data_IF_144795173746
#
_entry.id   IF_144795173746
#
_cell.length_a   1.000
_cell.length_b   1.000
_cell.length_c   1.000
_cell.angle_alpha   90.00
_cell.angle_beta   90.00
_cell.angle_gamma   90.00
#
_symmetry.space_group_name_H-M   'P 1'
#
loop_
_entity.id
_entity.type
_entity.pdbx_description
1 polymer ?
#
# COMPACT_ATOMS: atom_id res chain seq x y z
N UNK A 1 2.74 43.37 -57.18
CA UNK A 1 1.38 43.74 -56.68
C UNK A 1 1.47 42.17 -55.99
N UNK A 2 1.05 41.82 -54.91
CA UNK A 2 0.31 41.05 -53.75
C UNK A 2 1.16 39.68 -53.57
N UNK A 3 1.96 39.89 -52.37
CA UNK A 3 2.38 38.68 -51.35
C UNK A 3 2.20 39.40 -50.02
N UNK A 4 0.64 39.71 -49.54
CA UNK A 4 -0.12 39.17 -48.47
C UNK A 4 -1.02 38.76 -48.05
N UNK A 5 -0.93 37.45 -48.55
CA UNK A 5 -2.29 36.60 -47.80
C UNK A 5 -1.89 35.68 -47.30
N UNK A 6 -0.59 34.85 -46.99
CA UNK A 6 -0.42 33.44 -46.28
C UNK A 6 0.52 33.80 -44.53
N UNK A 7 0.05 34.78 -44.01
CA UNK A 7 1.06 35.16 -43.08
C UNK A 7 -0.10 34.85 -41.83
N UNK A 8 -1.56 34.68 -41.85
CA UNK A 8 -2.36 34.97 -40.95
C UNK A 8 -3.59 33.42 -40.83
N UNK A 9 -3.46 32.68 -41.86
CA UNK A 9 -3.55 30.94 -41.36
C UNK A 9 -3.33 30.29 -40.33
N UNK A 10 -1.78 30.42 -40.74
CA UNK A 10 -0.78 29.51 -40.00
C UNK A 10 -0.24 29.84 -38.28
N UNK A 11 -0.98 31.61 -37.98
CA UNK A 11 -0.71 31.54 -36.57
C UNK A 11 -1.90 31.09 -36.06
N UNK A 12 -3.39 30.85 -36.86
CA UNK A 12 -4.29 30.40 -35.95
C UNK A 12 -4.51 28.80 -35.70
N UNK A 13 -3.86 28.39 -36.32
CA UNK A 13 -3.52 26.72 -35.97
C UNK A 13 -2.53 26.39 -35.16
N UNK A 14 -1.40 26.98 -35.39
CA UNK A 14 -0.54 27.05 -34.30
C UNK A 14 -1.95 27.14 -32.45
N UNK A 15 -2.11 28.28 -32.45
CA UNK A 15 -2.46 28.29 -31.14
C UNK A 15 -3.82 27.46 -30.55
N UNK A 16 -4.57 26.84 -31.52
CA UNK A 16 -5.50 25.88 -31.33
C UNK A 16 -4.65 24.81 -31.19
N UNK A 17 -3.83 23.79 -31.88
CA UNK A 17 -2.88 23.11 -31.61
C UNK A 17 -2.31 23.28 -29.63
N UNK A 18 -1.75 24.70 -29.65
CA UNK A 18 -1.29 24.54 -27.94
C UNK A 18 -1.82 24.22 -26.94
N UNK A 19 -3.68 25.24 -26.90
CA UNK A 19 -4.71 24.88 -26.15
C UNK A 19 -5.29 23.55 -26.06
N UNK A 20 -5.18 22.54 -27.30
CA UNK A 20 -5.46 20.99 -27.48
C UNK A 20 -4.63 20.18 -26.73
N UNK A 21 -3.27 20.87 -26.74
CA UNK A 21 -2.55 19.98 -25.89
C UNK A 21 -2.35 20.04 -24.21
N UNK A 22 -2.63 21.96 -24.41
CA UNK A 22 -2.22 21.81 -22.48
C UNK A 22 -3.78 21.37 -21.98
N UNK A 23 -4.92 20.98 -22.40
CA UNK A 23 -6.28 20.24 -22.23
C UNK A 23 -6.06 18.48 -21.92
N UNK A 24 -4.54 17.90 -22.36
CA UNK A 24 -4.41 16.64 -22.40
C UNK A 24 -3.56 16.33 -20.96
N UNK A 25 -2.86 17.76 -20.56
CA UNK A 25 -2.02 17.18 -19.83
C UNK A 25 -2.63 17.41 -18.40
N UNK A 26 -4.22 18.08 -18.17
CA UNK A 26 -4.92 18.22 -16.85
C UNK A 26 -5.62 16.36 -16.29
N UNK A 27 -5.57 15.19 -16.79
CA UNK A 27 -6.17 14.27 -16.80
C UNK A 27 -5.24 13.34 -15.91
N UNK A 28 -4.06 14.06 -15.10
CA UNK A 28 -3.72 12.96 -14.05
C UNK A 28 -3.67 13.64 -12.97
N UNK A 29 -5.32 13.88 -12.41
CA UNK A 29 -5.30 13.92 -10.63
C UNK A 29 -6.22 12.62 -10.60
N UNK A 30 -4.49 11.78 -10.04
CA UNK A 30 -5.17 10.62 -9.09
C UNK A 30 -5.67 10.98 -8.01
N UNK A 31 -7.14 10.97 -8.34
CA UNK A 31 -8.52 11.23 -7.14
C UNK A 31 -7.47 10.55 -5.63
N UNK A 32 -7.51 11.84 -4.99
CA UNK A 32 -6.52 10.85 -3.77
C UNK A 32 -8.41 10.40 -2.99
N UNK A 33 -8.36 8.98 -2.90
CA UNK A 33 -9.17 7.76 -2.21
C UNK A 33 -10.21 9.09 -1.30
N UNK A 34 -10.83 9.54 -1.49
CA UNK A 34 -11.75 10.37 -0.86
C UNK A 34 -12.34 9.34 0.40
N UNK A 35 -12.48 9.79 1.39
CA UNK A 35 -12.57 8.57 2.75
C UNK A 35 -13.94 8.76 2.93
N UNK A 36 -15.19 8.96 1.77
CA UNK A 36 -16.31 9.69 2.10
C UNK A 36 -16.50 10.58 2.66
N UNK A 37 -17.79 11.36 2.55
CA UNK A 37 -18.34 12.49 3.30
C UNK A 37 -18.61 12.30 4.73
N UNK A 38 -17.82 12.03 5.52
CA UNK A 38 -17.34 11.36 7.15
C UNK A 38 -18.52 11.77 7.92
N UNK A 39 -19.71 10.54 6.73
CA UNK A 39 -20.91 10.51 7.94
C UNK A 39 -21.31 9.39 7.78
N UNK A 40 -21.31 8.25 6.98
CA UNK A 40 -21.22 7.16 6.85
C UNK A 40 -20.19 6.09 6.76
N UNK A 41 -18.96 6.90 6.41
CA UNK A 41 -17.90 5.68 6.10
C UNK A 41 -16.84 5.85 7.39
N UNK A 42 -17.94 4.64 8.50
CA UNK A 42 -17.33 4.01 9.51
C UNK A 42 -16.38 3.12 9.73
N UNK A 43 -15.33 2.56 8.42
CA UNK A 43 -14.16 1.86 7.88
C UNK A 43 -13.42 2.28 7.61
N UNK A 44 -12.19 1.95 8.19
CA UNK A 44 -11.26 2.40 7.62
C UNK A 44 -10.34 1.06 7.15
N UNK A 45 -9.41 1.20 6.52
CA UNK A 45 -8.66 -0.06 5.54
C UNK A 45 -7.06 0.36 5.71
N UNK A 46 -6.54 -0.38 6.71
CA UNK A 46 -4.81 -0.13 6.73
C UNK A 46 -4.47 -1.39 6.22
N UNK A 47 -3.20 -1.08 6.04
CA UNK A 47 -1.92 -2.12 5.89
C UNK A 47 -1.05 -1.46 7.86
N UNK A 48 -0.85 -3.27 7.96
CA UNK A 48 -0.57 -3.28 9.17
C UNK A 48 0.16 -4.58 9.84
N UNK A 49 0.95 -4.04 11.11
CA UNK A 49 1.83 -5.21 11.75
C UNK A 49 0.77 -6.14 12.60
N UNK A 50 -0.10 -6.85 12.48
CA UNK A 50 -1.21 -7.74 13.01
C UNK A 50 -0.25 -8.39 14.75
N UNK A 51 -0.56 -8.65 15.71
CA UNK A 51 -0.04 -9.43 16.64
C UNK A 51 -0.95 -10.45 17.14
N UNK A 52 -0.51 -11.09 17.41
CA UNK A 52 -1.39 -12.28 18.36
C UNK A 52 -0.43 -13.03 19.21
N UNK A 53 -1.95 -12.83 20.50
CA UNK A 53 -1.99 -13.23 21.94
C UNK A 53 -1.25 -15.11 21.76
N UNK A 54 -1.20 -15.24 23.19
CA UNK A 54 -0.66 -16.69 23.45
C UNK A 54 -1.63 -18.06 22.81
N UNK A 55 -3.21 -17.77 22.48
CA UNK A 55 -3.80 -18.10 22.09
C UNK A 55 -4.23 -18.18 20.37
N UNK A 56 -3.37 -17.30 19.73
CA UNK A 56 -3.08 -16.97 18.49
C UNK A 56 -4.65 -16.79 17.96
N UNK A 57 -4.89 -15.07 18.72
CA UNK A 57 -6.22 -14.40 18.59
C UNK A 57 -5.18 -13.20 18.29
N UNK A 58 -6.13 -12.62 17.49
CA UNK A 58 -5.62 -10.68 17.36
C UNK A 58 -5.75 -10.00 18.39
N UNK A 59 -4.74 -9.67 18.79
CA UNK A 59 -4.79 -8.95 20.33
C UNK A 59 -4.54 -7.06 19.53
N UNK A 60 -3.69 -6.81 18.55
CA UNK A 60 -3.71 -5.69 18.47
C UNK A 60 -3.32 -5.12 17.08
N UNK A 61 -3.02 -4.53 16.76
CA UNK A 61 -1.95 -3.73 15.18
C UNK A 61 -1.66 -2.87 15.11
N UNK A 62 -0.35 -2.67 14.59
CA UNK A 62 0.25 -0.76 14.04
C UNK A 62 0.11 -0.55 12.53
N UNK A 63 -0.43 0.13 12.46
CA UNK A 63 -1.06 0.62 11.00
C UNK A 63 0.22 1.30 10.49
N UNK A 64 0.51 1.01 9.31
CA UNK A 64 1.80 2.03 8.00
C UNK A 64 1.96 3.37 8.88
N UNK A 65 1.09 3.91 9.25
CA UNK A 65 1.16 5.45 9.79
C UNK A 65 1.69 5.15 11.72
N UNK A 66 2.35 4.68 11.88
CA UNK A 66 2.39 4.50 13.33
C UNK A 66 1.79 4.00 14.56
N UNK A 67 0.33 4.32 14.15
CA UNK A 67 -0.80 4.08 14.48
C UNK A 67 -1.11 2.81 15.82
N UNK A 68 -1.08 2.36 16.99
CA UNK A 68 -0.87 1.06 17.76
C UNK A 68 -2.52 0.99 18.27
N UNK A 69 -3.09 0.16 18.21
CA UNK A 69 -4.77 -0.49 18.54
C UNK A 69 -4.88 -1.23 19.12
N UNK A 70 -5.48 -1.49 20.21
CA UNK A 70 -5.99 -2.65 21.07
C UNK A 70 -7.54 -3.31 19.71
N UNK A 71 -7.59 -4.19 19.52
CA UNK A 71 -8.60 -5.21 18.64
C UNK A 71 -9.88 -5.45 19.67
N UNK A 72 -11.11 -5.42 19.97
CA UNK A 72 -12.06 -5.65 20.59
C UNK A 72 -12.35 -7.14 20.58
N UNK A 73 -12.51 -7.23 21.09
CA UNK A 73 -13.38 -9.14 21.44
C UNK A 73 -12.14 -10.24 20.62
N UNK A 74 -10.78 -9.88 20.90
CA UNK A 74 -9.38 -10.75 20.26
C UNK A 74 -9.63 -11.71 19.20
N UNK A 75 -10.38 -11.44 17.80
CA UNK A 75 -10.83 -12.35 16.92
C UNK A 75 -10.19 -13.23 16.39
N UNK A 76 -10.53 -14.66 16.25
CA UNK A 76 -9.79 -15.71 16.13
C UNK A 76 -9.48 -15.56 14.27
N UNK A 77 -8.57 -15.12 13.62
CA UNK A 77 -8.24 -15.27 12.54
C UNK A 77 -7.37 -16.78 11.94
N UNK A 78 -8.11 -17.15 10.81
CA UNK A 78 -7.98 -18.51 10.26
C UNK A 78 -6.37 -19.01 10.20
N UNK A 79 -5.68 -17.83 9.44
CA UNK A 79 -4.58 -17.89 8.47
C UNK A 79 -3.33 -17.44 10.04
N UNK A 80 -3.61 -16.79 11.03
CA UNK A 80 -2.51 -16.42 12.47
C UNK A 80 -2.74 -17.31 12.67
N UNK A 81 -2.18 -18.59 12.89
CA UNK A 81 -2.02 -19.70 13.35
C UNK A 81 -1.08 -19.84 14.62
N UNK A 82 -0.04 -19.15 14.71
CA UNK A 82 1.37 -19.20 15.65
C UNK A 82 0.62 -17.97 16.62
N UNK A 83 0.86 -18.08 17.56
CA UNK A 83 0.60 -17.40 18.78
C UNK A 83 1.81 -16.68 19.08
N UNK A 84 1.48 -15.32 19.28
CA UNK A 84 2.79 -14.40 20.18
C UNK A 84 3.75 -14.01 18.76
N UNK A 85 2.87 -13.90 17.69
CA UNK A 85 3.69 -13.69 16.60
C UNK A 85 3.20 -12.45 15.63
N UNK A 86 4.19 -11.62 14.58
CA UNK A 86 3.40 -10.66 13.88
C UNK A 86 3.45 -10.94 12.17
N UNK A 87 2.08 -11.05 11.74
CA UNK A 87 1.54 -11.01 10.72
C UNK A 87 1.34 -9.95 9.79
N UNK A 88 1.51 -9.48 8.78
CA UNK A 88 1.51 -8.34 7.94
C UNK A 88 0.22 -8.53 7.00
N UNK A 89 -0.86 -8.00 7.09
CA UNK A 89 -2.16 -7.99 6.94
C UNK A 89 -2.98 -6.40 5.94
N UNK A 90 -3.83 -6.72 5.86
CA UNK A 90 -5.02 -5.70 5.50
C UNK A 90 -5.87 -5.75 6.33
N UNK A 91 -6.11 -4.36 7.26
CA UNK A 91 -7.63 -4.80 8.17
C UNK A 91 -8.35 -3.71 8.06
N UNK A 92 -10.19 -4.17 7.85
CA UNK A 92 -10.91 -3.34 7.84
C UNK A 92 -11.60 -3.01 9.19
N UNK A 93 -11.45 -1.88 10.06
CA UNK A 93 -12.18 -1.98 11.27
C UNK A 93 -12.85 -0.63 11.16
N UNK A 94 -13.35 -0.27 12.65
CA UNK A 94 -13.59 0.73 12.69
C UNK A 94 -13.10 2.20 13.45
N UNK A 95 -13.41 3.69 12.73
CA UNK A 95 -12.53 4.21 13.29
C UNK A 95 -12.57 4.55 14.55
N UNK A 96 -11.84 4.61 15.56
CA UNK A 96 -11.87 4.89 17.05
C UNK A 96 -13.05 6.47 16.78
N UNK A 97 -14.05 6.47 17.65
CA UNK A 97 -15.11 7.45 17.60
C UNK A 97 -14.82 8.51 18.42
N UNK A 98 -14.01 9.92 17.62
CA UNK A 98 -13.73 11.14 18.57
C UNK A 98 -14.92 11.64 19.57
N UNK A 99 -15.92 10.69 19.89
CA UNK A 99 -16.94 11.42 20.47
C UNK A 99 -17.30 10.82 22.21
N UNK A 100 -15.84 10.51 23.03
CA UNK A 100 -16.00 10.53 24.39
C UNK A 100 -14.97 11.39 24.76
N UNK A 101 -15.37 12.61 24.46
CA UNK A 101 -14.62 13.75 25.38
C UNK A 101 -16.16 13.87 26.69
N UNK A 102 -15.11 13.50 28.06
CA UNK A 102 -16.28 14.08 28.93
C UNK A 102 -16.83 15.22 29.38
N UNK A 103 -18.04 15.24 28.82
CA UNK A 103 -19.10 16.77 29.18
C UNK A 103 -18.61 16.79 30.94
N UNK A 104 -17.59 17.43 31.32
CA UNK A 104 -17.45 18.12 32.78
C UNK A 104 -17.83 19.65 32.06
N UNK A 105 -19.21 19.65 32.02
CA UNK A 105 -19.80 20.89 33.12
C UNK A 105 -19.31 21.37 34.39
N UNK A 106 -18.68 22.42 33.98
CA UNK A 106 -18.81 23.42 35.43
C UNK A 106 -17.56 24.15 35.36
N UNK A 107 -18.30 25.46 35.72
CA UNK A 107 -18.01 26.48 35.87
C UNK A 107 -16.72 27.40 35.41
N UNK A 108 -17.28 28.64 35.69
CA UNK A 108 -16.53 29.75 34.79
C UNK A 108 -15.63 30.60 35.77
N UNK A 109 -14.44 30.98 35.59
CA UNK A 109 -13.26 31.78 36.07
C UNK A 109 -12.25 32.24 34.99
N UNK A 110 -12.07 33.49 35.07
CA UNK A 110 -11.38 34.13 34.01
C UNK A 110 -9.70 34.18 34.36
N UNK A 111 -8.86 33.41 33.71
CA UNK A 111 -7.58 34.11 33.98
C UNK A 111 -6.09 33.87 32.85
N UNK A 112 -5.83 35.28 32.30
CA UNK A 112 -4.62 34.93 31.80
C UNK A 112 -3.81 33.67 30.52
N UNK A 113 -3.60 34.40 29.70
CA UNK A 113 -3.00 34.37 28.10
C UNK A 113 -1.75 33.90 28.68
N UNK A 114 -0.85 32.49 28.39
CA UNK A 114 0.04 32.37 27.59
C UNK A 114 0.07 31.10 26.45
N UNK A 115 0.49 31.74 25.11
CA UNK A 115 0.71 31.27 24.26
C UNK A 115 1.81 30.06 24.60
N UNK A 116 1.12 28.58 24.09
CA UNK A 116 1.75 27.42 23.58
C UNK A 116 1.29 26.70 22.33
N UNK A 117 1.57 26.59 21.61
CA UNK A 117 0.88 26.41 20.60
C UNK A 117 1.84 24.54 20.22
N UNK A 118 1.39 24.09 21.27
CA UNK A 118 2.10 22.43 21.08
C UNK A 118 1.08 21.26 20.89
N UNK A 119 1.23 21.19 19.68
CA UNK A 119 0.09 19.91 19.21
C UNK A 119 -0.71 19.11 19.59
N UNK A 120 -2.02 19.50 19.08
CA UNK A 120 -3.32 19.32 19.25
C UNK A 120 -3.29 17.91 18.38
N UNK A 121 -2.28 17.58 17.79
CA UNK A 121 -2.58 16.13 16.91
C UNK A 121 -1.62 14.94 17.73
N UNK A 122 -0.94 15.49 18.69
CA UNK A 122 -0.45 14.27 19.89
C UNK A 122 -1.36 13.96 20.54
N UNK A 123 -1.78 14.95 21.10
CA UNK A 123 -3.06 14.35 22.25
C UNK A 123 -4.04 13.64 21.68
N UNK A 124 -4.45 14.03 20.42
CA UNK A 124 -5.14 12.97 20.06
C UNK A 124 -5.16 11.84 19.18
N UNK A 125 -3.84 11.39 19.35
CA UNK A 125 -3.37 10.56 18.88
C UNK A 125 -3.25 9.71 20.20
N UNK A 126 -2.49 10.21 20.80
CA UNK A 126 -2.27 9.65 22.01
C UNK A 126 -3.57 8.81 23.13
N UNK A 127 -4.59 9.46 22.63
CA UNK A 127 -6.20 9.30 23.16
C UNK A 127 -6.88 8.23 22.54
N UNK A 128 -6.53 8.02 20.81
CA UNK A 128 -6.77 7.14 19.85
C UNK A 128 -6.70 5.50 20.39
N UNK A 129 -5.09 5.63 20.93
CA UNK A 129 -4.51 4.64 21.42
C UNK A 129 -4.98 3.74 22.26
N UNK A 130 -5.68 3.88 23.32
CA UNK A 130 -6.30 3.38 23.94
C UNK A 130 -7.58 2.65 24.24
N UNK A 131 -8.42 3.20 23.48
CA UNK A 131 -9.80 2.12 22.95
C UNK A 131 -9.69 1.46 22.13
N UNK A 132 -9.92 0.07 22.61
CA UNK A 132 -10.31 -1.13 21.47
C UNK A 132 -10.81 -0.84 20.34
N UNK A 133 -10.65 -0.89 19.16
CA UNK A 133 -11.17 -1.15 17.93
C UNK A 133 -11.83 -2.49 17.36
N UNK A 134 -13.09 -2.06 16.75
CA UNK A 134 -13.61 -2.94 16.17
C UNK A 134 -13.12 -3.59 15.20
N UNK A 135 -12.73 -4.66 14.92
CA UNK A 135 -12.29 -5.28 13.33
C UNK A 135 -13.27 -6.30 12.44
N UNK A 136 -13.40 -5.74 11.29
CA UNK A 136 -14.76 -6.44 10.55
C UNK A 136 -14.21 -7.69 9.78
N UNK A 137 -12.75 -7.20 9.16
CA UNK A 137 -11.73 -8.28 7.76
C UNK A 137 -10.41 -7.82 8.04
N UNK A 138 -9.79 -9.19 7.69
CA UNK A 138 -8.42 -9.39 8.20
C UNK A 138 -7.92 -9.86 6.79
N UNK A 139 -7.44 -9.26 6.11
CA UNK A 139 -6.79 -10.34 4.87
C UNK A 139 -5.57 -10.25 4.97
N UNK A 140 -4.88 -11.68 4.45
CA UNK A 140 -3.81 -12.05 4.60
C UNK A 140 -2.73 -11.13 3.60
N UNK A 141 -1.63 -10.40 4.02
CA UNK A 141 -0.51 -9.78 3.24
C UNK A 141 0.47 -10.81 2.81
N UNK A 142 0.93 -11.23 2.38
CA UNK A 142 2.22 -12.15 1.25
C UNK A 142 2.94 -11.30 2.00
N UNK A 143 3.96 -11.97 2.60
CA UNK A 143 5.13 -11.29 2.80
C UNK A 143 6.78 -12.43 2.38
N UNK A 144 6.83 -11.95 0.80
CA UNK A 144 7.85 -13.28 0.48
C UNK A 144 8.90 -12.67 0.74
N UNK A 145 9.96 -13.57 1.66
CA UNK A 145 11.49 -13.66 1.54
C UNK A 145 11.88 -13.49 0.08
N UNK A 146 12.73 -12.12 0.28
CA UNK A 146 13.55 -12.03 -1.34
C UNK A 146 14.82 -12.84 -1.37
N UNK A 147 14.77 -13.27 -2.53
CA UNK A 147 15.80 -14.49 -2.82
C UNK A 147 16.88 -14.22 -3.58
N UNK A 148 17.85 -14.03 -3.48
CA UNK A 148 18.98 -14.10 -4.63
C UNK A 148 18.76 -14.65 -5.80
N UNK A 149 18.97 -14.28 -7.07
CA UNK A 149 18.65 -15.02 -8.45
C UNK A 149 19.73 -15.87 -8.34
N UNK A 150 19.47 -17.01 -8.31
CA UNK A 150 20.40 -18.26 -8.72
C UNK A 150 20.19 -18.80 -10.35
N UNK A 151 21.48 -19.02 -10.81
CA UNK A 151 21.46 -19.67 -12.17
C UNK A 151 21.11 -20.50 -12.41
N UNK A 152 20.67 -21.37 -11.59
CA UNK A 152 20.21 -22.90 -11.51
C UNK A 152 18.94 -22.73 -11.65
N UNK A 153 18.33 -22.07 -11.15
CA UNK A 153 16.16 -22.25 -11.17
C UNK A 153 16.01 -21.27 -11.78
N UNK A 154 15.61 -20.32 -12.99
CA UNK A 154 15.25 -19.31 -13.24
C UNK A 154 13.59 -19.28 -12.59
N UNK A 155 13.53 -17.74 -11.72
CA UNK A 155 12.39 -17.79 -11.19
C UNK A 155 10.69 -17.68 -12.02
N UNK A 156 9.74 -18.52 -11.93
CA UNK A 156 8.77 -18.12 -12.39
C UNK A 156 7.97 -16.98 -12.38
N UNK A 157 7.61 -15.98 -13.31
CA UNK A 157 6.92 -15.27 -13.29
C UNK A 157 5.66 -14.81 -14.60
N UNK A 158 5.03 -15.95 -14.03
CA UNK A 158 3.52 -16.50 -15.11
C UNK A 158 2.62 -14.84 -14.57
N UNK A 159 2.25 -14.21 -15.52
CA UNK A 159 1.47 -12.61 -15.76
C UNK A 159 0.46 -12.59 -14.30
N UNK A 160 0.11 -11.54 -14.04
CA UNK A 160 -0.22 -11.22 -12.83
C UNK A 160 -1.24 -9.81 -13.43
N UNK A 161 -2.77 -9.19 -12.97
CA UNK A 161 -2.90 -7.96 -13.78
C UNK A 161 -2.24 -7.34 -12.34
N UNK A 162 -1.10 -6.47 -12.56
CA UNK A 162 -0.79 -5.02 -11.72
C UNK A 162 -2.17 -4.36 -11.85
N UNK A 163 -1.71 -3.78 -10.35
CA UNK A 163 -2.67 -2.63 -9.79
C UNK A 163 -1.88 -1.55 -9.61
N UNK A 164 -1.41 -1.54 -8.74
CA UNK A 164 -0.54 -0.48 -7.60
C UNK A 164 0.84 -0.79 -6.99
N UNK A 165 1.59 -0.15 -6.68
CA UNK A 165 3.20 -0.28 -6.06
C UNK A 165 3.29 0.60 -4.98
N UNK A 166 3.64 0.86 -4.09
CA UNK A 166 4.10 2.68 -3.14
C UNK A 166 4.42 1.64 -2.04
N UNK A 167 5.63 2.76 -1.66
CA UNK A 167 6.40 2.47 0.13
C UNK A 167 5.42 2.46 1.23
N UNK A 168 5.42 1.51 2.08
CA UNK A 168 4.66 1.71 3.26
C UNK A 168 5.17 3.29 4.24
N UNK A 169 4.05 4.39 4.81
CA UNK A 169 4.54 5.40 5.93
C UNK A 169 5.84 4.83 6.72
N UNK A 170 5.91 3.65 6.84
CA UNK A 170 6.81 3.72 7.98
C UNK A 170 8.32 3.09 7.07
N UNK A 171 8.14 3.13 6.03
CA UNK A 171 9.31 3.04 4.60
C UNK A 171 9.57 1.54 5.24
N UNK A 172 8.91 0.27 5.93
CA UNK A 172 9.05 -0.86 6.44
C UNK A 172 9.34 -2.07 5.13
N UNK A 173 8.01 -1.16 3.95
CA UNK A 173 7.71 -2.41 3.29
C UNK A 173 7.10 -1.59 1.99
N UNK A 174 7.18 -2.11 0.85
CA UNK A 174 7.22 -1.63 -0.52
C UNK A 174 6.07 -2.65 -0.65
N UNK A 175 4.72 -2.06 -0.69
CA UNK A 175 3.53 -2.69 -0.95
C UNK A 175 3.05 -2.83 -2.47
N UNK A 176 2.38 -3.90 -2.57
CA UNK A 176 1.84 -4.46 -4.01
C UNK A 176 0.52 -5.07 -3.96
N UNK A 177 0.08 -4.46 -5.29
CA UNK A 177 -1.41 -4.72 -4.89
C UNK A 177 -1.97 -5.45 -6.41
N UNK A 178 -2.16 -6.19 -6.81
CA UNK A 178 -2.41 -7.49 -8.13
C UNK A 178 -3.32 -8.21 -7.58
N UNK A 179 -4.19 -8.82 -9.37
CA UNK A 179 -5.01 -9.85 -9.01
C UNK A 179 -4.52 -10.83 -9.93
N UNK A 180 -4.85 -11.81 -9.34
CA UNK A 180 -4.40 -13.44 -10.14
C UNK A 180 -5.74 -14.18 -10.80
N UNK A 181 -5.38 -15.07 -11.50
CA UNK A 181 -6.34 -15.82 -11.91
C UNK A 181 -6.12 -16.57 -11.12
N UNK A 182 -7.25 -17.29 -10.41
CA UNK A 182 -7.50 -18.54 -9.68
C UNK A 182 -8.64 -19.29 -9.78
N UNK A 183 -9.34 -20.48 -9.36
CA UNK A 183 -10.64 -21.34 -9.20
C UNK A 183 -9.94 -22.61 -8.18
N UNK A 184 -11.39 -23.21 -8.05
CA UNK A 184 -11.17 -24.15 -7.79
C UNK A 184 -11.06 -25.69 -8.66
N UNK A 185 -9.77 -26.50 -8.30
CA UNK A 185 -9.94 -28.02 -9.11
C UNK A 185 -10.04 -29.17 -8.42
N UNK A 186 -10.55 -29.03 -6.84
CA UNK A 186 -11.16 -30.16 -5.96
C UNK A 186 -9.82 -30.93 -6.22
N UNK A 187 -8.71 -30.63 -6.03
CA UNK A 187 -7.26 -31.63 -5.59
C UNK A 187 -6.47 -30.48 -5.10
N UNK A 188 -6.27 -30.52 -3.85
CA UNK A 188 -4.97 -29.76 -2.98
C UNK A 188 -3.57 -29.81 -3.85
N UNK A 189 -3.38 -29.91 -4.72
CA UNK A 189 -2.08 -30.09 -5.52
C UNK A 189 -2.00 -28.71 -6.40
N UNK A 190 -0.40 -28.45 -5.34
CA UNK A 190 0.42 -27.33 -5.96
C UNK A 190 -0.52 -25.89 -6.32
N UNK A 191 -1.06 -25.15 -5.00
CA UNK A 191 -1.14 -23.69 -5.35
C UNK A 191 -0.59 -23.04 -6.16
N UNK A 192 -1.22 -21.97 -6.36
CA UNK A 192 -0.26 -20.35 -6.51
C UNK A 192 0.60 -20.06 -5.56
N UNK A 193 2.07 -19.22 -6.23
CA UNK A 193 2.98 -19.33 -5.35
C UNK A 193 3.32 -17.69 -5.30
N UNK A 194 3.48 -17.17 -4.37
CA UNK A 194 3.96 -15.56 -5.14
C UNK A 194 5.45 -15.58 -4.20
N UNK A 195 6.44 -14.51 -5.03
CA UNK A 195 8.05 -14.63 -4.39
C UNK A 195 8.55 -13.64 -5.06
N UNK A 196 9.68 -12.80 -4.53
CA UNK A 196 10.67 -12.07 -4.85
C UNK A 196 12.11 -12.01 -5.56
N UNK A 197 12.83 -12.12 -6.22
CA UNK A 197 14.12 -12.05 -6.26
C UNK A 197 14.82 -10.99 -6.89
N UNK A 198 15.99 -10.66 -6.27
CA UNK A 198 16.51 -9.99 -6.06
C UNK A 198 17.90 -10.12 -7.39
N UNK A 199 17.48 -9.38 -8.45
CA UNK A 199 18.57 -10.01 -9.41
C UNK A 199 19.78 -9.28 -9.48
N UNK A 200 19.82 -7.87 -9.73
CA UNK A 200 21.04 -7.26 -9.41
C UNK A 200 20.75 -5.97 -8.50
N UNK A 201 21.98 -5.19 -8.20
CA UNK A 201 22.18 -4.14 -7.54
C UNK A 201 23.15 -3.66 -8.50
N UNK A 202 22.52 -2.05 -8.66
CA UNK A 202 23.02 -1.12 -9.42
C UNK A 202 23.43 -0.17 -8.73
N UNK A 203 25.15 0.38 -8.36
CA UNK A 203 25.76 1.70 -8.19
C UNK A 203 24.98 3.28 -9.33
N UNK A 204 24.17 3.99 -9.14
CA UNK A 204 24.04 5.09 -9.95
C UNK A 204 25.31 6.28 -10.28
N UNK A 205 25.14 7.07 -11.08
CA UNK A 205 26.28 8.17 -11.01
C UNK A 205 26.40 9.48 -9.98
N UNK A 206 25.32 9.26 -9.28
CA UNK A 206 25.29 10.46 -8.22
C UNK A 206 25.68 9.33 -6.69
N UNK A 207 26.20 8.37 -6.84
CA UNK A 207 26.39 7.36 -5.70
C UNK A 207 25.49 6.40 -5.27
N UNK A 208 24.25 6.90 -5.25
CA UNK A 208 23.10 5.85 -4.79
C UNK A 208 22.87 4.49 -5.68
N UNK A 209 22.20 3.90 -4.47
CA UNK A 209 22.02 1.99 -5.18
C UNK A 209 20.99 1.85 -4.97
N UNK A 210 20.44 1.01 -6.20
CA UNK A 210 19.26 0.51 -7.03
C UNK A 210 19.35 -0.80 -6.66
N UNK A 211 17.90 -1.33 -6.12
CA UNK A 211 18.06 -3.01 -5.72
C UNK A 211 16.91 -2.78 -6.99
N UNK A 212 17.41 -4.54 -8.14
CA UNK A 212 16.42 -4.93 -8.94
C UNK A 212 15.85 -5.80 -8.52
N UNK A 213 13.95 -5.85 -8.45
CA UNK A 213 13.84 -6.88 -7.72
C UNK A 213 12.70 -7.19 -9.28
N UNK A 214 12.66 -8.95 -9.34
CA UNK A 214 11.78 -9.32 -9.89
C UNK A 214 10.54 -10.18 -9.26
N UNK A 215 9.60 -9.45 -9.64
CA UNK A 215 8.58 -9.89 -8.92
C UNK A 215 7.95 -11.29 -9.59
N UNK A 216 7.69 -12.83 -8.50
CA UNK A 216 7.71 -14.12 -9.34
C UNK A 216 6.11 -14.31 -8.85
N UNK A 217 5.51 -15.10 -9.66
CA UNK A 217 4.60 -15.44 -9.61
C UNK A 217 4.46 -16.56 -10.03
N UNK A 218 4.26 -17.83 -9.43
CA UNK A 218 3.79 -19.36 -10.12
C UNK A 218 1.93 -19.72 -10.31
N UNK A 219 1.83 -19.59 -11.23
CA UNK A 219 0.17 -19.93 -11.66
C UNK A 219 0.10 -21.60 -11.07
N UNK A 220 0.51 -22.33 -10.66
CA UNK A 220 1.02 -23.73 -10.68
C UNK A 220 -0.19 -24.74 -11.17
N UNK A 221 -0.76 -25.29 -11.06
CA UNK A 221 -1.95 -26.04 -11.78
C UNK A 221 -3.28 -25.83 -11.09
N UNK A 222 -3.50 -24.06 -10.83
CA UNK A 222 -5.21 -23.93 -10.05
C UNK A 222 -5.45 -23.18 -11.61
N UNK A 223 -6.81 -23.48 -11.47
CA UNK A 223 -7.67 -23.04 -12.73
C UNK A 223 -7.58 -21.74 -12.91
N UNK A 224 -8.15 -20.80 -14.07
CA UNK A 224 -8.07 -19.42 -14.32
C UNK A 224 -9.48 -19.24 -14.40
N UNK A 225 -10.45 -19.56 -13.61
CA UNK A 225 -11.72 -19.57 -14.00
C UNK A 225 -12.08 -17.74 -13.61
N UNK A 226 -11.58 -16.88 -12.61
CA UNK A 226 -11.80 -15.61 -12.20
C UNK A 226 -10.39 -15.29 -11.69
N UNK A 227 -10.81 -13.96 -11.31
CA UNK A 227 -10.07 -13.08 -10.80
C UNK A 227 -10.04 -13.30 -9.19
N UNK A 228 -8.94 -12.97 -8.94
CA UNK A 228 -9.11 -12.61 -7.10
C UNK A 228 -7.65 -11.83 -6.82
N UNK A 229 -8.17 -10.47 -5.85
CA UNK A 229 -7.28 -9.12 -5.54
C UNK A 229 -6.53 -10.18 -4.52
N UNK A 230 -5.17 -9.59 -4.58
CA UNK A 230 -3.94 -9.99 -3.56
C UNK A 230 -3.36 -8.82 -3.26
N UNK A 231 -2.17 -9.29 -1.88
CA UNK A 231 -1.34 -8.11 -1.43
C UNK A 231 -0.22 -8.30 -1.43
N UNK A 232 0.75 -8.01 -1.41
CA UNK A 232 2.22 -8.48 -1.02
C UNK A 232 2.92 -6.97 -0.61
N UNK A 233 3.95 -7.26 0.62
CA UNK A 233 5.01 -6.52 1.15
C UNK A 233 6.34 -7.19 1.16
N UNK A 234 7.52 -6.34 0.43
CA UNK A 234 8.43 -6.70 0.33
C UNK A 234 9.16 -5.80 1.35
N UNK A 235 9.89 -6.66 1.98
CA UNK A 235 10.58 -5.67 3.10
C UNK A 235 11.74 -4.75 2.78
N UNK A 236 11.51 -4.10 2.81
CA UNK A 236 12.75 -3.01 2.81
C UNK A 236 14.46 -3.39 3.10
N UNK A 237 14.28 -3.86 4.92
CA UNK A 237 15.16 -4.69 4.98
C UNK A 237 16.38 -5.45 4.39
N UNK A 238 15.23 -6.12 3.61
CA UNK A 238 16.26 -7.44 2.30
C UNK A 238 16.54 -6.60 1.59
N UNK A 239 16.04 -5.82 1.40
CA UNK A 239 17.14 -4.88 0.03
C UNK A 239 18.63 -4.19 -0.04
N UNK A 240 19.13 -4.73 1.36
CA UNK A 240 20.90 -4.13 0.60
C UNK A 240 21.31 -2.80 1.16
N UNK A 241 20.46 -2.38 2.04
CA UNK A 241 20.26 -0.63 2.29
C UNK A 241 20.42 0.13 0.68
N UNK A 242 20.01 -0.13 -0.02
CA UNK A 242 19.35 0.26 -1.50
C UNK A 242 18.78 1.76 -1.13
N UNK A 243 19.19 2.46 -2.08
CA UNK A 243 18.37 4.21 -2.00
C UNK A 243 17.04 3.84 -2.57
N UNK A 244 16.88 2.64 -3.15
CA UNK A 244 15.72 2.54 -4.35
C UNK A 244 15.76 1.64 -4.66
N UNK A 245 14.22 0.91 -5.30
CA UNK A 245 13.45 -0.02 -5.39
C UNK A 245 13.20 -0.22 -7.05
N UNK A 246 13.84 -0.95 -8.10
CA UNK A 246 13.30 -0.82 -9.24
C UNK A 246 12.57 -2.60 -9.17
N UNK A 247 11.18 -2.08 -8.90
CA UNK A 247 10.71 -3.47 -9.36
C UNK A 247 10.13 -4.27 -10.47
N UNK A 248 9.87 -5.13 -10.72
CA UNK A 248 9.72 -5.66 -12.39
C UNK A 248 8.63 -6.96 -12.15
N UNK A 249 7.42 -6.66 -13.10
CA UNK A 249 6.27 -7.15 -12.55
C UNK A 249 5.76 -7.77 -14.30
N UNK A 250 5.80 -8.91 -14.33
CA UNK A 250 5.46 -9.53 -15.46
C UNK A 250 3.53 -9.36 -15.50
N UNK A 251 2.74 -8.74 -16.40
CA UNK A 251 1.39 -8.53 -16.55
C UNK A 251 1.32 -9.17 -17.80
N UNK A 252 -0.26 -9.55 -17.51
CA UNK A 252 -1.35 -9.92 -18.66
C UNK A 252 -1.24 -8.63 -20.06
N UNK A 253 -0.44 -7.22 -19.59
CA UNK A 253 -1.18 -6.23 -20.42
C UNK A 253 1.04 -6.22 -20.82
N UNK A 254 1.94 -6.81 -20.94
CA UNK A 254 3.04 -6.40 -20.73
C UNK A 254 3.73 -6.23 -19.10
N UNK A 255 5.00 -6.31 -19.84
CA UNK A 255 5.92 -6.09 -18.40
C UNK A 255 5.82 -4.73 -17.88
N UNK A 256 5.79 -4.74 -16.27
CA UNK A 256 5.35 -3.10 -15.63
C UNK A 256 6.43 -3.23 -14.83
N UNK A 257 7.65 -2.15 -15.37
CA UNK A 257 8.70 -1.91 -14.20
C UNK A 257 7.94 -0.34 -13.27
N UNK A 258 8.67 -0.59 -11.91
CA UNK A 258 8.20 0.76 -11.40
C UNK A 258 9.20 0.40 -10.01
N UNK A 259 10.30 1.99 -10.24
CA UNK A 259 11.32 2.46 -9.10
C UNK A 259 10.73 3.50 -7.83
N UNK A 260 10.76 2.99 -7.28
CA UNK A 260 10.30 3.75 -5.61
C UNK A 260 11.82 4.03 -5.07
N UNK A 261 11.41 5.59 -4.16
CA UNK A 261 12.56 5.85 -3.45
C UNK A 261 12.63 5.17 -2.16
N UNK A 262 13.33 4.51 -1.68
CA UNK A 262 13.50 3.82 -0.05
C UNK A 262 13.86 4.55 1.42
N UNK A 263 14.28 5.73 0.54
CA UNK A 263 14.60 6.54 1.88
C UNK A 263 13.72 7.92 1.27
#
# INVERSE_FOLDING_TARGET
MSNKAFSCAAAKVVASAAVVAAALLASCTTEQYDSGDGKLSYLRSDFVEACTDAQSRMSSFTTDEQLSLLVEGTPKVSWMTTPDSTYRALVYYAAPSSSSAPSSSSALGPSSSSSSSASFTERSAQNLASAPVKVFIVNNVLCPKIKRLQTSAPPKTDPVSFVALWLSANRKYVNITFDVKTGSSGSDADGQSIGAVLTDMTRNADGTLTAHITFCHDQGNVPQYYSSRQYASLAVAQMQDADSASVVINSYKGKVVKTISLK
#
